data_IF_921988227193
#
_entry.id   IF_921988227193
#
_cell.length_a   1.000
_cell.length_b   1.000
_cell.length_c   1.000
_cell.angle_alpha   90.00
_cell.angle_beta   90.00
_cell.angle_gamma   90.00
#
_symmetry.space_group_name_H-M   'P 1'
#
loop_
_entity.id
_entity.type
_entity.pdbx_description
1 polymer ?
#
# COMPACT_ATOMS: atom_id res chain seq x y z
N UNK A 1 22.09 24.47 -14.93
CA UNK A 1 20.94 23.60 -15.20
C UNK A 1 21.97 21.79 -15.51
N UNK A 2 22.25 21.58 -16.23
CA UNK A 2 23.25 20.56 -16.00
C UNK A 2 23.97 19.82 -14.94
N UNK A 3 24.53 21.36 -14.36
CA UNK A 3 25.22 20.18 -13.25
C UNK A 3 24.16 20.20 -11.59
N UNK A 4 23.36 20.65 -11.56
CA UNK A 4 22.04 20.26 -10.78
C UNK A 4 21.45 18.94 -11.11
N UNK A 5 21.26 18.80 -12.50
CA UNK A 5 20.93 17.39 -12.78
C UNK A 5 21.62 16.50 -12.71
N UNK A 6 23.01 16.85 -12.64
CA UNK A 6 24.28 16.03 -12.86
C UNK A 6 24.37 15.07 -11.63
N UNK A 7 24.55 16.70 -10.37
CA UNK A 7 24.53 16.18 -9.35
C UNK A 7 22.95 15.54 -8.30
N UNK A 8 22.08 15.80 -8.92
CA UNK A 8 20.82 14.53 -8.38
C UNK A 8 21.12 13.51 -9.25
N UNK A 9 21.45 13.50 -10.22
CA UNK A 9 21.96 11.94 -10.79
C UNK A 9 22.89 11.13 -10.67
N UNK A 10 23.94 11.89 -10.04
CA UNK A 10 24.76 11.21 -9.40
C UNK A 10 24.39 11.01 -7.70
N UNK A 11 24.02 11.41 -7.22
CA UNK A 11 23.19 11.12 -5.59
C UNK A 11 22.13 10.33 -5.75
N UNK A 12 21.06 10.39 -7.01
CA UNK A 12 20.39 9.04 -7.02
C UNK A 12 21.30 7.70 -7.65
N UNK A 13 22.27 7.63 -8.20
CA UNK A 13 23.11 6.69 -8.54
C UNK A 13 23.79 5.90 -7.77
N UNK A 14 24.20 6.71 -6.60
CA UNK A 14 24.63 6.28 -5.30
C UNK A 14 23.96 5.87 -4.54
N UNK A 15 22.64 6.61 -4.43
CA UNK A 15 21.69 5.89 -4.19
C UNK A 15 20.97 4.43 -3.91
N UNK A 16 20.72 4.20 -5.59
CA UNK A 16 19.78 3.52 -5.91
C UNK A 16 20.82 2.24 -6.77
N UNK A 17 21.48 2.17 -6.92
CA UNK A 17 22.58 1.44 -7.70
C UNK A 17 23.48 0.98 -7.57
N UNK A 18 24.50 0.95 -6.22
CA UNK A 18 25.44 0.61 -5.43
C UNK A 18 25.07 -0.50 -4.39
N UNK A 19 23.85 -0.49 -3.56
CA UNK A 19 23.35 -1.88 -2.75
C UNK A 19 23.10 -2.95 -3.71
N UNK A 20 22.78 -2.80 -5.16
CA UNK A 20 21.99 -3.42 -5.26
C UNK A 20 22.92 -4.82 -5.97
N UNK A 21 23.79 -4.12 -7.39
CA UNK A 21 25.04 -4.92 -7.77
C UNK A 21 26.11 -5.75 -6.94
N UNK A 22 26.03 -5.27 -5.07
CA UNK A 22 27.05 -5.51 -4.70
C UNK A 22 26.63 -6.85 -3.80
N UNK A 23 25.28 -6.82 -3.82
CA UNK A 23 24.57 -7.97 -3.36
C UNK A 23 24.27 -9.02 -4.16
N UNK A 24 24.05 -8.84 -5.58
CA UNK A 24 23.71 -9.74 -6.86
C UNK A 24 24.94 -10.38 -6.90
N UNK A 25 26.20 -10.01 -6.79
CA UNK A 25 27.34 -10.54 -7.23
C UNK A 25 28.09 -11.80 -6.29
N UNK A 26 27.40 -12.10 -5.05
CA UNK A 26 28.38 -11.91 -3.90
C UNK A 26 27.17 -13.07 -3.19
N UNK A 27 25.92 -13.70 -3.07
CA UNK A 27 25.37 -13.60 -2.21
C UNK A 27 23.86 -14.93 -2.46
N UNK A 28 23.60 -15.89 -2.02
CA UNK A 28 22.51 -16.84 -2.06
C UNK A 28 21.36 -16.14 -0.48
N UNK A 29 21.05 -14.99 -0.54
CA UNK A 29 20.46 -14.44 0.18
C UNK A 29 18.68 -15.23 0.19
N UNK A 30 18.13 -15.37 1.40
CA UNK A 30 16.76 -15.40 1.41
C UNK A 30 15.90 -13.72 0.87
N UNK A 31 14.41 -14.09 -0.01
CA UNK A 31 14.15 -13.07 -0.72
C UNK A 31 13.32 -12.25 0.35
N UNK A 32 13.28 -12.88 1.78
CA UNK A 32 12.66 -11.40 2.48
C UNK A 32 13.84 -10.75 3.43
N UNK A 33 15.30 -11.38 3.32
CA UNK A 33 16.04 -10.21 3.82
C UNK A 33 16.23 -8.99 2.91
N UNK A 34 16.63 -9.10 1.52
CA UNK A 34 16.73 -8.38 0.61
C UNK A 34 15.55 -7.39 0.26
N UNK A 35 13.91 -7.76 0.62
CA UNK A 35 12.91 -7.21 0.23
C UNK A 35 13.04 -6.09 1.88
N UNK A 36 13.70 -6.18 3.06
CA UNK A 36 14.13 -5.62 4.21
C UNK A 36 15.08 -4.65 3.96
N UNK A 37 15.81 -5.22 3.67
CA UNK A 37 17.55 -4.23 3.03
C UNK A 37 17.03 -3.19 2.00
N UNK A 38 16.20 -3.48 1.38
CA UNK A 38 15.29 -2.83 -0.28
C UNK A 38 14.55 -1.64 0.59
N UNK A 39 13.39 -1.59 1.90
CA UNK A 39 12.91 -0.95 2.42
C UNK A 39 13.64 0.08 2.92
N UNK A 40 14.70 -0.53 4.20
CA UNK A 40 15.47 0.38 5.16
C UNK A 40 16.37 1.51 3.92
N UNK A 41 16.79 0.92 2.99
CA UNK A 41 17.92 1.84 2.26
C UNK A 41 16.40 2.91 1.33
N UNK A 42 15.29 2.43 1.14
CA UNK A 42 14.31 3.23 0.09
C UNK A 42 14.22 4.33 1.37
N UNK A 43 13.73 4.22 2.83
CA UNK A 43 13.83 5.13 3.44
C UNK A 43 15.10 6.06 4.33
N UNK A 44 16.09 5.66 4.38
CA UNK A 44 16.93 6.08 4.41
C UNK A 44 17.46 7.22 3.25
N UNK A 45 16.95 6.44 2.11
CA UNK A 45 17.24 7.56 0.40
C UNK A 45 16.59 8.88 0.94
N UNK A 46 14.67 8.76 1.49
CA UNK A 46 14.13 9.65 1.90
C UNK A 46 14.47 10.24 3.01
N UNK A 47 14.54 9.76 3.85
CA UNK A 47 15.24 10.41 4.72
C UNK A 47 16.56 11.86 4.57
N UNK A 48 17.25 11.42 3.88
CA UNK A 48 18.71 12.06 3.42
C UNK A 48 18.43 13.17 2.54
N UNK A 49 17.44 12.57 1.30
CA UNK A 49 16.87 13.57 -0.01
C UNK A 49 15.78 14.32 0.53
N UNK A 50 14.96 14.28 0.79
CA UNK A 50 14.00 14.77 1.45
C UNK A 50 13.56 15.43 2.76
N UNK A 51 14.90 15.21 3.61
CA UNK A 51 14.55 15.94 5.22
C UNK A 51 15.58 16.93 5.28
N UNK A 52 16.71 16.00 5.34
CA UNK A 52 18.17 16.48 5.74
C UNK A 52 18.57 17.28 4.49
N UNK A 53 18.55 17.07 3.37
CA UNK A 53 19.19 17.84 2.34
C UNK A 53 18.50 19.25 2.17
N UNK A 54 17.06 19.18 2.08
CA UNK A 54 16.69 20.23 1.90
C UNK A 54 16.68 20.85 3.45
N UNK A 55 16.62 20.49 4.47
CA UNK A 55 17.21 21.47 5.47
C UNK A 55 17.99 21.88 5.65
N UNK A 56 19.44 21.89 4.78
CA UNK A 56 20.65 22.07 4.43
C UNK A 56 20.58 23.21 4.02
N UNK A 57 19.53 23.31 3.06
CA UNK A 57 19.21 24.59 1.79
C UNK A 57 18.08 25.33 2.27
N UNK A 58 17.58 25.20 3.16
CA UNK A 58 16.49 26.01 3.89
C UNK A 58 17.42 27.02 4.82
N UNK A 59 18.36 25.93 5.78
CA UNK A 59 19.05 26.87 6.34
C UNK A 59 19.74 28.16 5.92
N UNK A 60 20.00 27.61 4.95
CA UNK A 60 21.04 28.82 4.10
C UNK A 60 20.33 30.21 3.03
N UNK A 61 18.94 29.67 3.23
CA UNK A 61 18.34 30.58 2.31
C UNK A 61 17.64 31.73 3.10
N UNK A 62 17.05 31.06 4.45
CA UNK A 62 16.24 31.63 4.76
C UNK A 62 17.08 32.07 6.16
N UNK A 63 18.01 33.12 6.37
CA UNK A 63 18.69 33.33 6.79
C UNK A 63 18.34 33.57 8.64
N UNK A 64 17.35 33.70 8.58
CA UNK A 64 16.62 33.66 10.00
C UNK A 64 16.51 32.51 10.83
N UNK A 65 16.53 31.21 9.83
CA UNK A 65 15.87 29.90 10.33
C UNK A 65 17.48 29.16 10.83
N UNK A 66 17.19 28.22 12.24
CA UNK A 66 18.63 27.75 11.99
C UNK A 66 18.16 25.71 11.44
N UNK A 67 19.31 25.11 11.10
CA UNK A 67 19.18 23.91 10.49
C UNK A 67 18.33 23.11 11.40
N UNK A 68 18.03 23.42 12.67
CA UNK A 68 16.73 22.66 13.29
C UNK A 68 15.48 23.07 12.55
N UNK A 69 15.29 24.31 12.43
CA UNK A 69 13.86 24.93 12.28
C UNK A 69 13.34 24.45 10.85
N UNK A 70 14.63 24.62 9.83
CA UNK A 70 14.72 24.06 8.76
C UNK A 70 14.12 22.61 8.24
N UNK A 71 14.80 21.43 9.34
CA UNK A 71 14.22 20.13 9.35
C UNK A 71 13.15 20.00 9.84
N UNK A 72 12.73 21.25 10.91
CA UNK A 72 10.94 21.06 11.75
C UNK A 72 10.66 21.31 10.24
N UNK A 73 10.31 22.76 9.26
CA UNK A 73 9.76 23.04 8.61
C UNK A 73 9.56 21.94 7.59
N UNK A 74 10.52 20.80 7.10
CA UNK A 74 10.72 19.61 6.10
C UNK A 74 9.54 18.54 6.60
N UNK A 75 9.89 18.23 8.02
CA UNK A 75 9.13 17.63 8.68
C UNK A 75 7.77 18.00 8.76
N UNK A 76 6.91 18.88 9.18
CA UNK A 76 5.70 19.25 9.46
C UNK A 76 5.20 19.69 8.05
N UNK A 77 5.95 19.96 7.09
CA UNK A 77 5.59 19.80 5.86
C UNK A 77 4.97 18.72 5.04
N UNK A 78 6.11 17.73 5.02
CA UNK A 78 5.80 16.56 4.11
C UNK A 78 4.96 15.70 5.19
N UNK A 79 4.77 15.70 6.74
CA UNK A 79 3.71 14.73 7.24
C UNK A 79 2.39 15.49 7.18
N UNK A 80 2.48 16.94 6.18
CA UNK A 80 1.38 17.36 6.23
C UNK A 80 0.57 17.75 6.95
N UNK A 81 1.42 17.79 8.58
CA UNK A 81 0.70 18.46 9.85
C UNK A 81 0.21 20.42 9.70
N UNK A 82 1.45 21.24 8.54
CA UNK A 82 1.56 21.98 8.26
C UNK A 82 1.01 23.13 9.19
N UNK A 83 1.48 23.83 10.26
CA UNK A 83 1.78 24.37 11.75
C UNK A 83 1.42 26.38 10.81
N UNK A 84 2.25 25.98 9.79
CA UNK A 84 2.69 27.47 9.39
C UNK A 84 3.27 28.06 10.35
N UNK A 85 3.97 28.10 11.16
CA UNK A 85 4.93 29.03 11.85
C UNK A 85 6.14 29.17 11.34
N UNK A 86 6.77 28.38 10.02
CA UNK A 86 7.95 28.43 9.05
C UNK A 86 7.37 28.43 7.70
N UNK A 87 7.14 29.36 6.78
CA UNK A 87 7.05 29.51 5.82
C UNK A 87 8.04 30.33 4.81
N UNK A 88 8.46 28.89 3.59
CA UNK A 88 9.76 29.78 3.37
C UNK A 88 9.34 30.70 2.25
N UNK A 89 10.03 31.63 1.71
CA UNK A 89 9.62 33.12 1.10
C UNK A 89 8.70 33.99 1.54
N UNK A 90 8.45 33.96 3.14
CA UNK A 90 7.70 35.54 3.22
C UNK A 90 7.96 36.67 3.60
N UNK A 91 9.61 36.29 3.97
CA UNK A 91 10.65 37.54 4.44
C UNK A 91 10.23 39.04 3.14
N UNK A 92 10.22 40.06 3.86
CA UNK A 92 10.39 41.02 2.63
C UNK A 92 11.93 41.22 1.77
N UNK A 93 11.79 41.84 0.81
CA UNK A 93 13.15 41.89 -0.06
C UNK A 93 13.70 40.70 -0.95
N UNK A 94 12.93 39.56 -0.20
CA UNK A 94 13.90 38.41 -1.71
C UNK A 94 13.63 38.79 -2.63
N UNK A 95 14.58 38.70 -3.45
CA UNK A 95 14.62 39.08 -4.93
C UNK A 95 14.08 37.27 -5.30
N UNK A 96 12.89 37.03 -6.51
CA UNK A 96 12.62 36.13 -7.52
C UNK A 96 11.70 35.47 -6.25
N UNK A 97 10.88 36.00 -4.81
CA UNK A 97 10.32 35.54 -4.13
C UNK A 97 9.00 34.49 -5.16
N UNK A 98 8.12 34.46 -5.76
CA UNK A 98 7.59 33.98 -7.04
C UNK A 98 7.96 32.36 -7.71
N UNK A 99 9.30 32.20 -8.40
CA UNK A 99 9.73 31.42 -8.35
C UNK A 99 10.30 30.15 -7.19
N UNK A 100 10.47 31.14 -6.06
CA UNK A 100 11.00 30.52 -4.49
C UNK A 100 9.90 29.53 -4.14
N UNK A 101 8.26 30.50 -4.21
CA UNK A 101 7.87 29.86 -3.74
C UNK A 101 6.82 28.40 -4.68
N UNK A 102 7.24 28.67 -6.00
CA UNK A 102 6.57 27.86 -6.74
C UNK A 102 7.62 26.31 -7.04
N UNK A 103 9.02 26.40 -6.26
CA UNK A 103 10.19 25.77 -6.11
C UNK A 103 9.83 24.40 -4.87
N UNK A 104 9.42 25.30 -3.80
CA UNK A 104 8.91 25.08 -2.53
C UNK A 104 7.37 24.09 -2.48
N UNK A 105 6.34 24.58 -3.67
CA UNK A 105 5.29 23.63 -3.94
C UNK A 105 5.70 22.42 -4.71
N UNK A 106 6.68 22.24 -5.62
CA UNK A 106 7.24 21.26 -6.60
C UNK A 106 7.86 20.27 -5.36
N UNK A 107 8.44 21.09 -4.22
CA UNK A 107 9.31 20.06 -3.46
C UNK A 107 8.52 19.73 -2.49
N UNK A 108 7.26 20.19 -2.08
CA UNK A 108 6.43 19.63 -1.49
C UNK A 108 5.56 18.29 -1.46
N UNK A 109 5.41 18.72 -3.19
CA UNK A 109 4.79 17.66 -3.91
C UNK A 109 5.50 16.75 -4.15
N UNK A 110 6.27 16.32 -4.24
CA UNK A 110 7.35 15.45 -4.69
C UNK A 110 7.79 14.86 -3.52
N UNK A 111 7.82 15.53 -2.10
CA UNK A 111 8.51 14.95 -1.20
C UNK A 111 7.48 14.09 -0.84
N UNK A 112 6.29 14.69 -0.55
CA UNK A 112 4.72 14.19 -0.18
C UNK A 112 4.75 12.43 -0.79
N UNK A 113 5.00 12.64 -2.09
CA UNK A 113 4.82 11.60 -3.18
C UNK A 113 5.71 10.32 -2.51
N UNK A 114 6.72 11.33 -2.03
CA UNK A 114 8.02 9.95 -1.46
C UNK A 114 7.40 9.30 -0.06
N UNK A 115 7.43 10.20 0.68
CA UNK A 115 6.60 9.78 1.79
C UNK A 115 5.32 8.64 1.82
N UNK A 116 4.58 8.92 0.63
CA UNK A 116 3.43 8.09 0.45
C UNK A 116 3.95 6.42 0.05
N UNK A 117 5.32 6.84 -0.43
CA UNK A 117 5.84 5.73 -1.22
C UNK A 117 5.97 4.90 -0.36
N UNK A 118 6.97 5.41 0.87
CA UNK A 118 7.82 4.74 1.82
C UNK A 118 6.36 4.03 2.69
N UNK A 119 5.45 4.85 3.16
CA UNK A 119 4.28 4.37 4.22
C UNK A 119 3.36 3.23 2.90
N UNK A 120 3.23 3.15 1.91
CA UNK A 120 2.79 1.69 0.68
C UNK A 120 3.12 0.98 1.13
N UNK A 121 5.14 0.90 1.29
CA UNK A 121 5.49 0.08 1.07
C UNK A 121 5.74 -0.47 2.51
N UNK A 122 5.87 0.43 3.57
CA UNK A 122 5.68 0.05 5.01
C UNK A 122 4.61 -0.93 5.55
N UNK A 123 3.06 -0.63 5.16
CA UNK A 123 1.80 -0.87 4.85
C UNK A 123 1.89 -2.85 4.08
N UNK A 124 2.62 -2.69 3.04
CA UNK A 124 2.78 -4.34 2.61
C UNK A 124 3.48 -4.85 3.10
N UNK A 125 5.01 -4.64 3.82
CA UNK A 125 5.87 -5.30 4.37
C UNK A 125 4.99 -5.25 5.61
N UNK A 126 4.29 -4.90 6.54
CA UNK A 126 3.58 -5.76 7.42
C UNK A 126 2.15 -6.36 7.91
N UNK A 127 2.07 -6.09 6.33
CA UNK A 127 0.38 -7.03 6.27
C UNK A 127 1.19 -8.19 5.93
N UNK A 128 2.35 -8.43 5.21
CA UNK A 128 3.44 -9.75 5.25
C UNK A 128 3.50 -10.17 6.58
N UNK A 129 3.74 -9.42 7.36
CA UNK A 129 3.91 -10.02 8.60
C UNK A 129 3.09 -9.90 9.78
N UNK A 130 1.43 -10.42 9.18
CA UNK A 130 0.46 -10.63 9.77
C UNK A 130 0.00 -9.79 11.22
N UNK A 131 0.45 -8.68 11.16
CA UNK A 131 0.27 -7.67 12.37
C UNK A 131 -1.24 -7.67 12.11
N UNK A 132 -1.77 -7.09 10.63
CA UNK A 132 -3.19 -6.88 10.28
C UNK A 132 -3.88 -7.73 10.75
N UNK A 133 -3.58 -9.19 10.89
CA UNK A 133 -3.96 -10.60 11.29
C UNK A 133 -4.80 -10.49 12.96
N UNK A 134 -3.41 -9.88 13.24
CA UNK A 134 -3.11 -9.95 14.90
C UNK A 134 -4.11 -8.93 15.87
N UNK A 135 -3.94 -7.54 15.11
CA UNK A 135 -4.73 -6.14 15.16
C UNK A 135 -6.66 -6.50 14.83
N UNK A 136 -6.63 -6.85 13.94
CA UNK A 136 -7.73 -6.96 13.64
C UNK A 136 -8.09 -9.02 13.26
N UNK A 137 -8.50 -8.77 15.03
CA UNK A 137 -9.30 -9.89 15.56
C UNK A 137 -10.09 -10.55 14.40
N UNK A 138 -10.40 -11.71 13.63
CA UNK A 138 -10.74 -12.48 12.58
C UNK A 138 -13.00 -12.17 12.90
N UNK A 139 -13.59 -11.39 12.07
CA UNK A 139 -14.06 -10.69 11.67
C UNK A 139 -14.85 -12.09 11.32
N UNK A 140 -15.45 -13.17 11.34
CA UNK A 140 -15.98 -14.62 10.55
C UNK A 140 -16.41 -13.80 9.29
N UNK A 141 -15.97 -14.46 8.27
CA UNK A 141 -17.14 -14.27 6.87
C UNK A 141 -16.95 -16.08 6.26
N UNK A 142 -17.98 -15.79 7.18
CA UNK A 142 -18.18 -17.65 6.93
C UNK A 142 -19.70 -16.88 5.55
N UNK A 143 -18.88 -16.85 4.33
CA UNK A 143 -20.40 -16.59 3.64
C UNK A 143 -19.93 -17.26 1.95
N UNK A 144 -20.24 -18.67 2.89
CA UNK A 144 -21.26 -19.61 1.95
C UNK A 144 -21.07 -19.31 0.54
N UNK A 145 -20.12 -20.06 -0.57
CA UNK A 145 -20.02 -20.43 -1.58
C UNK A 145 -20.12 -21.91 -1.71
N UNK A 146 -21.29 -22.73 -1.51
CA UNK A 146 -21.34 -24.15 -1.59
C UNK A 146 -21.21 -24.26 -3.46
N UNK A 147 -20.25 -25.00 -3.76
CA UNK A 147 -20.14 -25.15 -5.20
C UNK A 147 -20.94 -26.57 -5.46
N UNK A 148 -21.91 -26.23 -6.41
CA UNK A 148 -23.50 -27.06 -7.12
C UNK A 148 -22.62 -27.95 -7.71
N UNK A 149 -22.30 -29.19 -7.47
CA UNK A 149 -22.30 -29.76 -8.12
C UNK A 149 -22.95 -30.56 -9.25
N UNK A 150 -23.27 -30.07 -10.04
CA UNK A 150 -24.32 -30.95 -10.91
C UNK A 150 -23.60 -32.31 -11.53
N UNK A 151 -24.47 -33.18 -10.53
CA UNK A 151 -23.94 -34.51 -11.08
C UNK A 151 -24.89 -35.41 -12.16
N UNK A 152 -24.44 -35.00 -13.34
CA UNK A 152 -24.76 -36.18 -14.62
C UNK A 152 -24.23 -37.18 -14.62
N UNK A 153 -24.45 -37.83 -14.10
CA UNK A 153 -24.25 -39.28 -14.17
C UNK A 153 -24.65 -40.61 -14.72
N UNK A 154 -23.76 -40.72 -16.05
CA UNK A 154 -23.78 -42.22 -16.80
C UNK A 154 -23.07 -42.57 -17.55
N UNK A 155 -21.95 -43.84 -17.63
CA UNK A 155 -22.60 -45.23 -18.44
C UNK A 155 -22.58 -46.47 -17.60
N UNK A 156 -23.83 -47.52 -17.71
CA UNK A 156 -23.47 -49.14 -17.80
C UNK A 156 -22.86 -49.60 -16.08
N UNK A 157 -23.06 -50.62 -15.48
CA UNK A 157 -23.63 -51.79 -16.16
C UNK A 157 -24.70 -52.54 -15.03
N UNK A 158 -25.32 -53.36 -15.53
CA UNK A 158 -25.36 -54.88 -15.03
C UNK A 158 -27.41 -55.17 -14.48
N UNK A 159 -28.34 -55.64 -15.39
CA UNK A 159 -29.49 -56.24 -15.41
C UNK A 159 -28.92 -57.62 -14.21
N UNK A 160 -30.21 -58.37 -14.27
CA UNK A 160 -31.67 -58.57 -14.41
C UNK A 160 -33.13 -58.64 -13.43
N UNK A 161 -34.22 -58.42 -13.91
CA UNK A 161 -35.58 -58.71 -13.14
C UNK A 161 -36.77 -57.89 -12.96
N UNK A 162 -37.30 -58.71 -14.27
CA UNK A 162 -38.84 -58.86 -14.05
C UNK A 162 -39.45 -57.27 -14.51
N UNK A 163 -39.96 -57.21 -15.64
CA UNK A 163 -41.33 -56.60 -15.87
C UNK A 163 -42.09 -55.55 -16.11
N UNK A 164 -42.46 -54.90 -17.35
CA UNK A 164 -43.23 -53.57 -17.61
C UNK A 164 -44.84 -53.75 -17.44
N UNK A 165 -45.40 -52.53 -17.88
CA UNK A 165 -46.30 -51.83 -16.85
C UNK A 165 -47.69 -51.68 -17.41
N UNK A 166 -49.05 -51.22 -17.05
CA UNK A 166 -49.16 -49.62 -17.18
C UNK A 166 -50.17 -48.78 -16.70
N UNK A 167 -49.47 -47.47 -16.94
CA UNK A 167 -50.55 -46.09 -16.45
C UNK A 167 -51.92 -45.82 -15.72
N UNK A 168 -51.97 -45.19 -15.34
CA UNK A 168 -53.19 -44.06 -15.27
C UNK A 168 -53.21 -42.91 -14.42
N UNK A 169 -53.70 -41.60 -14.76
CA UNK A 169 -54.03 -41.06 -13.45
C UNK A 169 -53.10 -39.86 -12.74
N UNK A 170 -52.65 -39.03 -13.61
CA UNK A 170 -52.46 -37.21 -13.47
C UNK A 170 -54.38 -36.90 -12.24
N UNK A 171 -54.16 -36.15 -11.66
CA UNK A 171 -55.29 -35.14 -11.18
C UNK A 171 -55.47 -35.23 -9.36
N UNK A 172 -55.41 -34.06 -8.73
CA UNK A 172 -55.44 -32.54 -8.95
C UNK A 172 -55.26 -31.70 -7.40
N UNK A 173 -55.00 -30.59 -7.76
CA UNK A 173 -55.54 -30.01 -6.35
C UNK A 173 -55.72 -29.68 -5.26
N UNK A 174 -54.91 -29.15 -4.48
CA UNK A 174 -55.49 -28.60 -3.35
C UNK A 174 -56.01 -28.79 -2.20
N UNK A 175 -54.83 -29.71 -1.59
CA UNK A 175 -55.74 -29.75 0.43
C UNK A 175 -54.38 -29.27 0.81
N UNK A 176 -55.10 -28.45 1.78
CA UNK A 176 -54.06 -27.68 3.00
C UNK A 176 -54.20 -28.74 4.06
N UNK A 177 -53.63 -29.62 4.53
CA UNK A 177 -53.63 -30.49 5.89
C UNK A 177 -53.44 -29.19 6.68
N UNK A 178 -54.84 -29.34 7.74
CA UNK A 178 -54.70 -28.57 8.93
C UNK A 178 -54.02 -29.33 10.10
N UNK A 179 -52.55 -28.98 10.47
CA UNK A 179 -52.39 -29.56 11.63
C UNK A 179 -53.23 -28.62 12.62
N UNK A 180 -54.16 -28.65 12.92
CA UNK A 180 -54.40 -27.57 14.89
C UNK A 180 -55.02 -28.96 15.35
N UNK A 181 -54.88 -29.83 15.55
CA UNK A 181 -54.59 -31.24 16.38
C UNK A 181 -53.42 -31.81 17.17
N UNK A 182 -52.42 -31.53 17.49
CA UNK A 182 -51.71 -31.88 18.43
C UNK A 182 -52.18 -31.19 20.12
N UNK A 183 -53.37 -32.09 20.52
CA UNK A 183 -53.45 -31.78 21.84
C UNK A 183 -52.94 -31.90 22.42
N UNK A 184 -52.71 -30.96 23.82
CA UNK A 184 -52.31 -30.90 25.46
C UNK A 184 -51.07 -31.80 25.43
#
# INVERSE_FOLDING_TARGET
>A
MLVLTATVQRLARLFTHRPLEYLQLRSGYSHQALARAHFLLLLLAVLVTFFLLPAAVFSTLEETWSYLDAFYFCFISLCTIGLGDYVPGEQPGQKLRALYKVSVTVYLLLGLMAVLLVLQTFHKAADLHGLTDLLLLPADQHSDQEPILESEGTPEELAPGAKPPPASAQLNTGSRANYSSISR
#
